data_IF_670950409324
#
_entry.id   IF_670950409324
#
_cell.length_a   1.000
_cell.length_b   1.000
_cell.length_c   1.000
_cell.angle_alpha   90.00
_cell.angle_beta   90.00
_cell.angle_gamma   90.00
#
_symmetry.space_group_name_H-M   'P 1'
#
loop_
_entity.id
_entity.type
_entity.pdbx_description
1 polymer ?
#
# COMPACT_ATOMS: atom_id res chain seq x y z
N UNK A 1 -26.00 -9.07 11.87
CA UNK A 1 -25.68 -7.58 11.62
C UNK A 1 -24.19 -7.93 10.51
N UNK A 2 -23.99 -7.92 9.56
CA UNK A 2 -22.87 -7.76 8.32
C UNK A 2 -21.59 -7.46 9.67
N UNK A 3 -20.99 -8.70 9.23
CA UNK A 3 -19.38 -8.60 9.83
C UNK A 3 -18.68 -7.71 9.24
N UNK A 4 -18.04 -6.29 10.10
CA UNK A 4 -17.38 -5.60 9.89
C UNK A 4 -15.83 -6.39 9.51
N UNK A 5 -15.14 -6.45 8.53
CA UNK A 5 -14.05 -7.23 8.61
C UNK A 5 -12.77 -5.97 8.41
N UNK A 6 -11.75 -6.33 9.66
CA UNK A 6 -10.63 -5.25 8.73
C UNK A 6 -9.18 -6.05 8.43
N UNK A 7 -8.65 -5.63 8.02
CA UNK A 7 -7.47 -6.45 7.23
C UNK A 7 -6.17 -5.10 7.62
N UNK A 8 -4.83 -5.55 7.91
CA UNK A 8 -3.79 -4.80 7.78
C UNK A 8 -2.75 -5.14 7.33
N UNK A 9 -1.91 -4.74 6.37
CA UNK A 9 -0.46 -5.13 5.94
C UNK A 9 0.34 -3.98 5.99
N UNK A 10 1.61 -4.51 5.90
CA UNK A 10 3.08 -3.81 6.20
C UNK A 10 3.66 -4.47 4.92
N UNK A 11 4.36 -3.65 4.31
CA UNK A 11 5.37 -3.92 2.86
C UNK A 11 6.40 -2.98 3.11
N UNK A 12 8.05 -4.26 2.92
CA UNK A 12 9.24 -2.89 3.28
C UNK A 12 10.37 -3.88 2.40
N UNK A 13 11.20 -2.85 1.41
CA UNK A 13 12.11 -3.63 1.44
C UNK A 13 13.12 -4.28 2.03
N UNK A 14 13.09 -3.69 3.25
CA UNK A 14 13.86 -4.28 4.98
C UNK A 14 13.76 -5.32 4.96
N UNK A 15 12.31 -6.25 4.28
CA UNK A 15 11.52 -7.68 4.36
C UNK A 15 11.74 -8.24 3.29
N UNK A 16 11.37 -7.39 2.38
CA UNK A 16 11.02 -7.99 0.66
C UNK A 16 11.98 -7.12 -0.26
N UNK A 17 13.22 -7.53 -0.69
CA UNK A 17 13.82 -6.60 -1.35
C UNK A 17 13.14 -5.78 -2.85
N UNK A 18 11.77 -7.01 -3.38
CA UNK A 18 11.47 -6.54 -4.20
C UNK A 18 9.76 -5.91 -3.58
N UNK A 19 9.93 -4.92 -2.82
CA UNK A 19 8.43 -4.77 -2.22
C UNK A 19 7.69 -3.53 -2.80
N UNK A 20 8.79 -3.09 -3.37
CA UNK A 20 7.97 -1.62 -4.09
C UNK A 20 7.48 -2.11 -5.22
N UNK A 21 7.94 -3.02 -6.25
CA UNK A 21 7.35 -3.36 -7.35
C UNK A 21 6.10 -4.45 -6.98
N UNK A 22 6.25 -4.84 -5.93
CA UNK A 22 4.91 -5.80 -5.60
C UNK A 22 3.69 -4.85 -5.09
N UNK A 23 4.33 -3.62 -4.54
CA UNK A 23 3.38 -2.41 -4.40
C UNK A 23 2.72 -1.86 -5.80
N UNK A 24 2.82 -1.46 -6.41
CA UNK A 24 2.78 -1.05 -7.71
C UNK A 24 1.99 -1.98 -8.49
N UNK A 25 2.89 -3.17 -8.47
CA UNK A 25 1.60 -4.33 -9.40
C UNK A 25 -0.07 -4.35 -8.13
N UNK A 26 0.30 -4.45 -7.04
CA UNK A 26 -1.14 -4.38 -6.33
C UNK A 26 -1.84 -3.39 -6.24
N UNK A 27 -1.37 -2.21 -6.67
CA UNK A 27 -2.00 -0.74 -6.61
C UNK A 27 -2.36 -0.58 -8.23
N UNK A 28 -1.98 -0.96 -9.30
CA UNK A 28 -2.23 -0.26 -10.19
C UNK A 28 -3.68 -0.52 -11.01
N UNK A 29 -4.27 -1.18 -10.26
CA UNK A 29 -6.00 -1.18 -10.56
C UNK A 29 -6.90 0.18 -9.88
N UNK A 30 -5.65 0.68 -9.05
CA UNK A 30 -6.41 1.50 -7.97
C UNK A 30 -6.21 3.59 -8.59
N UNK A 31 -4.43 2.99 -9.07
CA UNK A 31 -3.71 4.70 -9.43
C UNK A 31 -2.76 4.08 -9.54
N UNK A 32 -1.94 5.47 -10.99
CA UNK A 32 -0.67 5.32 -11.33
C UNK A 32 0.29 5.36 -10.28
N UNK A 33 1.14 4.36 -10.08
CA UNK A 33 2.27 4.82 -9.06
C UNK A 33 3.31 5.48 -10.61
N UNK A 34 4.14 6.64 -9.81
CA UNK A 34 4.97 7.11 -11.51
C UNK A 34 6.01 7.98 -10.61
N UNK A 35 7.15 8.67 -11.22
CA UNK A 35 7.77 10.11 -10.62
C UNK A 35 8.94 9.29 -9.16
N UNK A 36 9.06 8.11 -8.85
CA UNK A 36 9.75 7.90 -7.58
C UNK A 36 10.86 7.66 -8.04
N UNK A 37 12.04 7.90 -7.19
CA UNK A 37 13.09 7.99 -6.97
C UNK A 37 13.96 6.71 -7.15
N UNK A 38 15.10 6.25 -7.49
CA UNK A 38 15.63 5.01 -7.15
C UNK A 38 15.96 4.72 -5.73
N UNK A 39 16.43 6.05 -4.82
CA UNK A 39 16.35 6.07 -2.97
C UNK A 39 15.15 5.57 -2.77
N UNK A 40 14.18 5.87 -3.30
CA UNK A 40 13.09 5.81 -2.54
C UNK A 40 12.62 4.47 -2.67
N UNK A 41 12.85 3.44 -3.70
CA UNK A 41 11.97 2.65 -4.34
C UNK A 41 12.92 1.59 -3.43
N UNK A 42 14.35 2.04 -3.13
CA UNK A 42 15.49 0.92 -1.98
C UNK A 42 14.70 0.90 -0.91
N UNK A 43 14.65 2.30 -0.64
CA UNK A 43 14.03 2.85 0.91
C UNK A 43 12.11 2.23 1.88
N UNK A 44 12.30 1.72 0.23
CA UNK A 44 10.47 1.85 0.19
C UNK A 44 9.53 1.01 1.27
N UNK A 45 8.32 1.36 1.94
CA UNK A 45 7.58 1.11 3.37
C UNK A 45 6.57 1.44 2.84
N UNK A 46 5.51 0.47 2.85
CA UNK A 46 3.79 1.32 3.33
C UNK A 46 3.37 0.17 4.31
N UNK A 47 2.25 0.68 5.14
CA UNK A 47 1.67 0.58 5.80
C UNK A 47 -0.05 0.72 5.06
N UNK A 48 -0.85 -0.59 5.26
CA UNK A 48 -2.31 -0.24 4.52
C UNK A 48 -3.00 -0.95 5.46
N UNK A 49 -3.94 -0.10 6.07
CA UNK A 49 -5.40 -1.02 6.52
C UNK A 49 -6.47 -0.80 5.66
N UNK A 50 -7.36 -1.71 5.59
CA UNK A 50 -8.16 -1.97 5.30
C UNK A 50 -10.01 -2.28 5.84
N UNK A 51 -10.96 -1.56 5.82
CA UNK A 51 -12.35 -1.82 6.51
C UNK A 51 -13.42 -1.98 5.54
N UNK A 52 -13.90 -3.42 5.41
CA UNK A 52 -14.86 -3.75 4.58
C UNK A 52 -16.04 -3.92 5.25
N UNK A 53 -16.88 -3.34 5.02
CA UNK A 53 -18.69 -3.58 5.51
C UNK A 53 -19.46 -3.84 4.40
N UNK A 54 -20.66 -3.82 5.04
CA UNK A 54 -22.17 -3.77 4.20
C UNK A 54 -22.10 -2.50 3.30
N UNK A 55 -21.36 -1.37 3.50
CA UNK A 55 -21.51 -0.14 3.29
C UNK A 55 -20.69 -0.09 1.88
N UNK A 56 -19.49 -0.63 2.00
CA UNK A 56 -18.58 -0.70 0.69
C UNK A 56 -17.15 -1.07 1.90
N UNK A 57 -16.04 -0.54 1.15
CA UNK A 57 -15.07 -0.92 1.59
C UNK A 57 -14.12 0.66 1.65
N UNK A 58 -13.38 0.78 2.90
CA UNK A 58 -12.58 1.75 3.59
C UNK A 58 -11.50 1.21 3.68
N UNK A 59 -10.00 2.15 3.04
CA UNK A 59 -8.89 1.86 3.15
C UNK A 59 -8.02 3.50 3.23
N UNK A 60 -7.12 2.93 4.19
CA UNK A 60 -5.99 4.14 4.13
C UNK A 60 -5.03 3.28 4.60
N UNK A 61 -4.09 4.07 3.63
CA UNK A 61 -2.42 3.90 3.77
C UNK A 61 -1.61 4.70 3.65
N UNK A 62 -0.27 4.81 3.98
CA UNK A 62 0.87 5.75 3.98
C UNK A 62 1.83 4.85 3.92
N UNK A 63 2.52 5.31 2.60
CA UNK A 63 4.26 4.87 1.86
C UNK A 63 4.81 6.26 2.28
N UNK A 64 5.88 5.84 2.78
CA UNK A 64 7.35 6.83 2.98
C UNK A 64 7.31 7.27 1.65
N UNK A 65 7.86 9.01 1.28
CA UNK A 65 8.10 9.55 0.62
C UNK A 65 7.20 9.59 -0.65
N UNK A 66 5.89 9.17 -0.86
CA UNK A 66 4.85 9.86 -1.53
C UNK A 66 5.52 11.65 -1.41
N UNK A 67 5.88 12.36 -2.00
CA UNK A 67 6.22 13.49 -1.82
C UNK A 67 5.95 14.05 -2.91
N UNK A 68 4.56 14.44 -2.69
CA UNK A 68 3.54 14.91 -4.18
C UNK A 68 4.42 16.34 -4.63
#
# INVERSE_FOLDING_TARGET
>A
MPQSRTISWDVSTQVLPDAFERYVLGMADLYEVSGVSEIDRLGFFNITRSTMSSAGVIGSGRSVRQTL
#
